data_IF_028603601574
#
_entry.id   IF_028603601574
#
_cell.length_a   1.000
_cell.length_b   1.000
_cell.length_c   1.000
_cell.angle_alpha   90.00
_cell.angle_beta   90.00
_cell.angle_gamma   90.00
#
_symmetry.space_group_name_H-M   'P 1'
#
loop_
_entity.id
_entity.type
_entity.pdbx_description
1 polymer ?
#
# COMPACT_ATOMS: atom_id res chain seq x y z
N UNK A 1 -9.10 -4.99 8.75
CA UNK A 1 -8.30 -6.03 8.95
C UNK A 1 -7.00 -6.24 7.32
N UNK A 2 -7.89 -7.00 6.77
CA UNK A 2 -7.11 -6.99 5.23
C UNK A 2 -6.05 -5.73 4.52
N UNK A 3 -6.79 -4.61 5.24
CA UNK A 3 -6.04 -3.04 4.87
C UNK A 3 -5.02 -2.89 5.65
N UNK A 4 -5.10 -3.34 6.87
CA UNK A 4 -4.17 -3.29 8.22
C UNK A 4 -3.44 -3.92 7.54
N UNK A 5 -3.19 -5.35 7.46
CA UNK A 5 -2.15 -5.91 7.16
C UNK A 5 -1.57 -5.71 5.60
N UNK A 6 -1.90 -5.23 4.80
CA UNK A 6 -1.31 -4.33 3.28
C UNK A 6 -0.60 -3.45 3.96
N UNK A 7 -1.06 -2.37 4.76
CA UNK A 7 -0.14 -0.89 5.32
C UNK A 7 0.75 -1.49 6.30
N UNK A 8 0.49 -2.82 6.93
CA UNK A 8 1.60 -2.96 8.08
C UNK A 8 2.67 -3.68 7.25
N UNK A 9 2.82 -4.41 5.95
CA UNK A 9 3.37 -4.96 5.69
C UNK A 9 4.00 -4.45 3.88
N UNK A 10 3.30 -3.07 3.84
CA UNK A 10 3.52 -2.25 2.65
C UNK A 10 5.04 -2.40 1.99
N UNK A 11 6.29 -2.11 3.14
CA UNK A 11 7.40 -2.01 2.39
C UNK A 11 8.39 -3.11 2.42
N UNK A 12 7.43 -3.95 2.81
CA UNK A 12 8.24 -5.74 2.50
C UNK A 12 7.33 -6.22 1.30
N UNK A 13 6.44 -5.87 1.11
CA UNK A 13 5.62 -6.07 -0.44
C UNK A 13 6.01 -5.17 -1.43
N UNK A 14 6.73 -3.91 -1.08
CA UNK A 14 7.22 -3.24 -2.60
C UNK A 14 8.43 -3.99 -3.02
N UNK A 15 9.02 -4.80 -2.12
CA UNK A 15 10.08 -5.66 -2.93
C UNK A 15 9.28 -6.71 -3.90
N UNK A 16 8.40 -7.26 -4.11
CA UNK A 16 7.28 -8.04 -4.89
C UNK A 16 6.85 -7.43 -5.61
N UNK A 17 6.09 -6.13 -4.98
CA UNK A 17 5.02 -5.23 -6.37
C UNK A 17 6.10 -3.84 -6.98
N UNK A 18 7.06 -4.02 -6.58
CA UNK A 18 7.62 -2.94 -7.20
C UNK A 18 9.29 -3.19 -7.33
N UNK A 19 9.30 -4.43 -7.84
CA UNK A 19 10.86 -5.09 -8.08
C UNK A 19 12.09 -4.54 -8.68
N UNK A 20 11.42 -3.62 -9.43
CA UNK A 20 12.89 -2.49 -9.98
C UNK A 20 13.15 -1.53 -10.03
N UNK A 21 14.40 -0.65 -9.79
CA UNK A 21 15.06 0.50 -9.66
C UNK A 21 13.94 1.48 -10.41
N UNK A 22 13.61 1.28 -11.34
CA UNK A 22 13.05 2.21 -12.23
C UNK A 22 11.54 2.02 -11.77
N UNK A 23 10.95 1.35 -10.91
CA UNK A 23 9.37 1.36 -10.00
C UNK A 23 9.36 2.67 -8.70
N UNK A 24 10.76 3.02 -8.16
CA UNK A 24 10.74 3.89 -7.29
C UNK A 24 10.98 5.40 -8.34
N UNK A 25 11.31 5.29 -9.26
CA UNK A 25 10.87 6.37 -10.13
C UNK A 25 9.23 7.24 -10.39
N UNK A 26 8.81 5.96 -10.69
CA UNK A 26 7.31 6.17 -10.55
C UNK A 26 6.49 6.89 -9.01
N UNK A 27 7.17 5.75 -7.80
CA UNK A 27 6.58 6.17 -6.41
C UNK A 27 7.58 7.70 -5.78
N UNK A 28 7.02 8.65 -6.66
CA UNK A 28 7.34 10.14 -6.26
C UNK A 28 6.71 10.97 -6.07
N UNK A 29 6.58 12.03 -5.20
CA UNK A 29 4.81 12.69 -4.99
C UNK A 29 5.03 13.82 -6.09
N UNK A 30 3.70 14.17 -6.44
CA UNK A 30 3.47 15.20 -7.67
C UNK A 30 2.94 14.37 -8.64
N UNK A 31 3.08 13.48 -9.11
CA UNK A 31 2.39 12.61 -10.17
C UNK A 31 1.12 11.59 -10.03
N UNK A 32 0.48 11.86 -9.18
CA UNK A 32 -0.85 10.62 -8.63
C UNK A 32 -0.38 9.46 -7.98
N UNK A 33 0.60 9.87 -7.65
CA UNK A 33 1.97 8.38 -7.15
C UNK A 33 1.18 7.91 -5.83
N UNK A 34 0.94 6.60 -5.85
CA UNK A 34 0.44 6.23 -3.91
C UNK A 34 1.57 6.21 -3.62
N UNK A 35 1.92 6.81 -2.85
CA UNK A 35 2.95 6.70 -1.73
C UNK A 35 2.65 6.84 -0.53
N UNK A 36 1.22 7.70 0.01
CA UNK A 36 0.80 7.46 1.50
C UNK A 36 0.04 6.09 1.80
N UNK A 37 0.24 5.18 2.62
CA UNK A 37 0.10 4.28 3.50
C UNK A 37 -1.09 4.55 3.84
N UNK A 38 -3.06 4.81 3.31
CA UNK A 38 -3.86 5.17 3.74
C UNK A 38 -4.69 4.57 2.91
N UNK A 39 -5.77 4.70 3.38
CA UNK A 39 -7.16 4.20 2.37
C UNK A 39 -8.44 4.71 1.82
N UNK A 40 -9.00 5.22 1.27
CA UNK A 40 -10.07 6.39 1.05
C UNK A 40 -10.82 5.96 0.09
N UNK A 41 -12.15 6.51 -0.04
CA UNK A 41 -13.02 5.54 -1.33
C UNK A 41 -12.79 6.81 -2.09
N UNK A 42 -12.82 7.96 -2.03
CA UNK A 42 -12.55 9.11 -2.98
C UNK A 42 -11.21 9.46 -3.07
N UNK A 43 -10.24 9.54 -2.62
CA UNK A 43 -9.00 10.18 -2.82
C UNK A 43 -7.73 9.69 -3.76
N UNK A 44 -7.46 9.85 -4.24
CA UNK A 44 -6.47 9.11 -5.46
C UNK A 44 -5.51 9.70 -5.10
N UNK A 45 -4.89 10.17 -4.02
CA UNK A 45 -3.32 10.26 -3.70
C UNK A 45 -3.41 8.75 -3.03
N UNK A 46 -4.51 8.38 -1.83
CA UNK A 46 -4.68 7.10 -1.24
C UNK A 46 -4.10 5.63 -1.49
N UNK A 47 -3.03 5.06 -1.58
CA UNK A 47 -2.38 3.97 -1.88
C UNK A 47 -3.29 3.02 -1.29
N UNK A 48 -5.10 2.86 -0.99
CA UNK A 48 -5.23 1.98 -1.14
C UNK A 48 -7.33 2.88 -1.50
N UNK A 49 -7.70 2.05 -2.47
CA UNK A 49 -8.57 3.05 -2.88
C UNK A 49 -10.00 1.73 -2.65
N UNK A 50 -10.78 2.45 -1.82
CA UNK A 50 -12.01 1.87 -1.93
C UNK A 50 -13.55 2.16 -2.96
N UNK A 51 -13.44 1.66 -4.29
CA UNK A 51 -14.26 1.67 -5.12
C UNK A 51 -15.91 1.80 -4.71
N UNK A 52 -16.45 3.04 -4.91
CA UNK A 52 -17.61 3.18 -4.67
C UNK A 52 -18.69 2.37 -5.97
N UNK A 53 -19.14 1.35 -4.98
CA UNK A 53 -20.35 0.36 -5.89
C UNK A 53 -21.38 0.11 -5.15
N UNK A 54 -22.79 0.11 -5.73
CA UNK A 54 -23.83 -0.11 -5.10
C UNK A 54 -24.11 -1.60 -4.62
N UNK A 55 -23.70 -2.79 -5.58
CA UNK A 55 -23.65 -4.15 -5.95
C UNK A 55 -23.10 -4.42 -4.59
N UNK A 56 -22.94 -5.28 -3.90
CA UNK A 56 -22.27 -5.77 -2.68
C UNK A 56 -21.31 -6.60 -3.15
N UNK A 57 -21.63 -7.58 -4.11
CA UNK A 57 -21.02 -8.66 -4.90
C UNK A 57 -19.56 -8.00 -5.65
N UNK A 58 -19.62 -6.65 -6.13
CA UNK A 58 -18.43 -5.94 -6.66
C UNK A 58 -17.71 -4.97 -5.35
N UNK A 59 -17.91 -5.32 -4.39
CA UNK A 59 -16.93 -4.81 -3.29
C UNK A 59 -15.74 -5.49 -2.85
N UNK A 60 -14.86 -4.46 -3.49
CA UNK A 60 -13.19 -4.63 -3.17
C UNK A 60 -12.49 -3.52 -2.89
N UNK A 61 -11.02 -4.16 -2.40
CA UNK A 61 -10.29 -2.97 -2.29
C UNK A 61 -9.40 -2.88 -3.67
N UNK A 62 -8.73 -1.97 -3.80
CA UNK A 62 -7.62 -1.63 -4.99
C UNK A 62 -6.43 -0.87 -4.08
N UNK A 63 -5.33 -1.96 -4.48
CA UNK A 63 -4.06 -1.54 -3.86
C UNK A 63 -3.05 -1.27 -5.20
N UNK A 64 -2.97 0.50 -5.34
CA UNK A 64 -2.66 1.02 -5.95
C UNK A 64 -1.03 1.30 -6.48
N UNK A 65 -0.33 1.04 -5.12
CA UNK A 65 1.10 1.24 -5.39
C UNK A 65 2.28 0.02 -6.24
N UNK A 66 1.61 -1.33 -6.42
CA UNK A 66 1.84 -2.06 -7.69
C UNK A 66 2.36 -1.40 -9.12
N UNK A 67 3.28 -1.77 -9.93
CA UNK A 67 3.67 -1.91 -10.61
C UNK A 67 3.91 -2.85 -11.75
N UNK A 68 3.72 -2.81 -13.25
CA UNK A 68 4.04 -4.29 -14.03
C UNK A 68 5.51 -4.95 -14.69
N UNK A 69 6.49 -3.83 -13.74
CA UNK A 69 7.96 -4.69 -13.61
C UNK A 69 7.79 -5.98 -11.97
N UNK A 70 6.53 -5.80 -11.93
CA UNK A 70 6.43 -6.76 -10.45
C UNK A 70 5.96 -8.31 -11.66
N UNK A 71 7.12 -9.51 -10.40
CA UNK A 71 6.17 -10.78 -10.77
C UNK A 71 5.20 -10.88 -10.32
N UNK A 72 3.73 -11.55 -11.21
CA UNK A 72 2.95 -11.01 -10.74
C UNK A 72 2.07 -12.79 -9.99
N UNK A 73 3.13 -13.47 -10.27
CA UNK A 73 2.61 -14.51 -9.10
C UNK A 73 3.08 -13.96 -7.69
N UNK A 74 4.55 -13.68 -7.84
CA UNK A 74 5.10 -13.19 -5.95
C UNK A 74 4.03 -11.73 -5.45
N UNK A 75 3.34 -11.09 -6.44
CA UNK A 75 3.17 -9.96 -5.90
C UNK A 75 1.66 -10.54 -5.47
N UNK A 76 0.92 -11.13 -6.38
CA UNK A 76 -0.59 -11.57 -5.37
C UNK A 76 -0.37 -12.41 -4.88
N UNK A 77 0.58 -13.27 -4.50
CA UNK A 77 0.66 -14.11 -3.37
C UNK A 77 1.36 -13.33 -2.31
N UNK A 78 1.96 -12.27 -2.08
CA UNK A 78 2.66 -11.48 -1.07
C UNK A 78 1.38 -11.15 -0.46
N UNK A 79 0.81 -10.18 -1.32
CA UNK A 79 -0.08 -9.75 -1.22
C UNK A 79 -1.56 -10.21 -0.30
N UNK A 80 -1.61 -11.59 -0.78
CA UNK A 80 -2.65 -12.33 -0.02
C UNK A 80 -2.50 -12.94 1.47
N UNK A 81 -1.39 -12.94 1.47
CA UNK A 81 -0.12 -13.53 2.71
C UNK A 81 -0.29 -12.30 3.89
N UNK A 82 -0.26 -11.13 3.03
CA UNK A 82 0.17 -10.02 3.97
C UNK A 82 -1.45 -9.31 4.49
N UNK A 83 -2.64 -9.76 3.74
CA UNK A 83 -4.07 -9.76 3.91
C UNK A 83 -4.52 -10.29 4.75
N UNK A 84 -3.91 -11.87 5.03
CA UNK A 84 -4.34 -12.46 5.88
C UNK A 84 -3.91 -12.32 7.27
N UNK A 85 -2.68 -12.34 6.64
CA UNK A 85 -2.35 -11.14 8.53
C UNK A 85 -2.65 -10.36 9.27
N UNK A 86 -3.40 -9.40 8.47
CA UNK A 86 -3.90 -8.61 8.59
C UNK A 86 -5.27 -8.78 9.61
N UNK A 87 -5.85 -10.09 8.88
CA UNK A 87 -7.19 -10.73 9.48
C UNK A 87 -6.81 -11.33 10.59
N UNK A 88 -5.62 -12.71 10.76
CA UNK A 88 -5.38 -13.38 11.71
C UNK A 88 -5.19 -12.64 13.15
N UNK A 89 -4.36 -11.63 12.72
CA UNK A 89 -4.04 -10.34 13.62
C UNK A 89 -4.64 -9.07 14.20
N UNK A 90 -6.25 -9.40 13.64
CA UNK A 90 -6.82 -8.31 13.85
C UNK A 90 -6.33 -7.13 13.47
N UNK A 91 -5.39 -6.72 13.01
CA UNK A 91 -4.67 -5.33 12.14
C UNK A 91 -5.90 -4.14 12.60
N UNK A 92 -6.15 -3.55 12.79
CA UNK A 92 -6.79 -2.05 12.18
C UNK A 92 -6.25 -1.38 11.19
N UNK A 93 -6.84 -1.04 10.13
CA UNK A 93 -6.08 0.08 8.90
C UNK A 93 -5.78 1.48 9.81
N UNK A 94 -6.41 2.05 10.73
CA UNK A 94 -6.44 3.20 11.06
C UNK A 94 -8.11 3.78 10.96
N UNK A 95 -7.98 5.33 11.16
CA UNK A 95 -8.78 5.90 10.17
C UNK A 95 -9.12 6.13 8.52
N UNK A 96 -10.03 6.53 7.57
CA UNK A 96 -9.95 6.85 6.44
C UNK A 96 -9.53 8.06 6.44
N UNK A 97 -8.95 7.88 5.34
CA UNK A 97 -8.21 9.43 4.28
C UNK A 97 -9.55 9.95 3.85
N UNK A 98 -10.10 10.95 4.56
CA UNK A 98 -11.18 11.43 4.03
C UNK A 98 -11.03 12.69 3.22
N UNK A 99 -9.84 13.39 3.84
CA UNK A 99 -9.21 14.73 3.18
C UNK A 99 -8.60 14.43 2.20
N UNK A 100 -7.94 15.25 1.30
CA UNK A 100 -7.28 15.13 -0.16
C UNK A 100 -5.50 15.23 0.56
N UNK A 101 -5.22 14.28 0.92
CA UNK A 101 -3.98 13.61 0.85
C UNK A 101 -2.36 14.86 0.26
N UNK A 102 -2.97 15.19 -0.97
CA UNK A 102 -1.83 16.41 -1.03
C UNK A 102 -2.00 18.00 -0.59
N UNK A 103 -3.07 18.19 0.14
CA UNK A 103 -3.41 19.69 0.86
C UNK A 103 -2.87 19.34 2.56
N UNK A 104 -2.75 18.13 2.78
CA UNK A 104 -2.26 17.78 4.06
C UNK A 104 -0.75 18.73 4.62
N UNK A 105 -1.50 19.75 5.87
CA UNK A 105 -0.35 20.50 6.51
C UNK A 105 0.50 19.77 6.47
N UNK A 106 2.38 19.83 6.39
CA UNK A 106 3.38 19.22 6.38
C UNK A 106 3.72 18.35 7.76
N UNK A 107 2.96 18.71 8.66
CA UNK A 107 3.08 18.23 9.94
C UNK A 107 2.01 16.51 10.21
N UNK A 108 0.68 16.90 9.55
CA UNK A 108 -0.70 16.33 9.43
C UNK A 108 0.39 15.16 8.37
N UNK A 109 1.14 15.25 7.49
CA UNK A 109 1.54 14.66 6.80
C UNK A 109 2.79 13.41 7.28
N UNK A 110 3.50 13.84 8.49
CA UNK A 110 4.49 13.19 8.27
C UNK A 110 4.06 11.74 9.67
N UNK A 111 2.96 12.19 9.81
CA UNK A 111 2.04 11.08 10.87
C UNK A 111 1.41 9.57 10.18
N UNK A 112 1.58 9.70 8.51
CA UNK A 112 0.75 8.81 7.67
C UNK A 112 2.03 7.92 6.79
N UNK A 113 2.14 6.72 6.90
CA UNK A 113 3.56 5.80 6.74
C UNK A 113 3.37 6.23 5.53
N UNK A 114 4.36 5.94 4.82
CA UNK A 114 5.30 5.81 3.40
C UNK A 114 5.54 4.73 2.73
N UNK A 115 5.30 4.15 1.42
CA UNK A 115 6.10 3.36 0.60
C UNK A 115 7.66 3.47 1.06
N UNK A 116 8.16 2.01 0.23
CA UNK A 116 9.38 2.65 0.03
C UNK A 116 9.95 3.35 -0.80
N UNK A 117 11.25 4.14 -0.83
CA UNK A 117 11.55 5.41 -1.86
C UNK A 117 12.97 4.82 -2.53
N UNK A 118 13.04 3.13 -2.49
CA UNK A 118 14.22 2.70 -3.22
C UNK A 118 13.92 1.34 -3.43
N UNK A 119 14.15 0.56 -4.38
CA UNK A 119 14.49 -0.94 -3.96
C UNK A 119 15.68 -1.49 -3.09
N UNK A 120 16.35 -0.99 -2.42
CA UNK A 120 17.11 -1.35 -1.08
C UNK A 120 16.64 -1.60 -0.08
N UNK A 121 15.82 -0.16 0.24
CA UNK A 121 15.07 0.06 1.18
C UNK A 121 14.04 -1.34 1.34
N UNK A 122 13.28 -1.41 -0.02
CA UNK A 122 12.35 -2.58 -0.13
C UNK A 122 13.14 -3.79 0.16
N UNK A 123 13.90 -4.72 -0.48
CA UNK A 123 14.65 -5.58 0.52
C UNK A 123 15.03 -5.76 1.83
N UNK A 124 15.51 -4.70 2.27
CA UNK A 124 16.25 -4.51 3.42
C UNK A 124 14.51 -4.56 4.57
N UNK A 125 13.50 -4.44 4.07
CA UNK A 125 12.59 -4.41 4.78
C UNK A 125 11.68 -5.59 4.85
N UNK A 126 11.98 -6.33 3.68
CA UNK A 126 11.20 -7.39 2.90
C UNK A 126 12.15 -8.20 4.29
N UNK A 127 13.66 -8.24 4.11
CA UNK A 127 14.68 -9.14 5.39
C UNK A 127 14.35 -8.74 6.67
N UNK A 128 13.75 -7.83 7.45
CA UNK A 128 13.51 -7.66 8.74
C UNK A 128 11.82 -7.97 9.11
N UNK A 129 10.65 -8.62 7.58
CA UNK A 129 9.55 -8.53 8.12
C UNK A 129 9.18 -9.54 6.84
N UNK A 130 9.84 -10.35 6.92
CA UNK A 130 9.00 -11.59 6.31
C UNK A 130 8.15 -12.88 7.05
N UNK A 131 8.08 -12.92 8.02
CA UNK A 131 7.19 -13.48 8.70
C UNK A 131 5.93 -13.89 8.59
N UNK A 132 5.45 -12.64 7.97
CA UNK A 132 3.66 -13.08 7.37
C UNK A 132 3.89 -13.82 5.80
N UNK A 133 4.89 -13.92 5.32
CA UNK A 133 5.14 -15.15 4.10
C UNK A 133 5.26 -16.75 4.20
#
# INVERSE_FOLDING_TARGET
>A
FYIGGIIKHAKALNAFCNASTNSYKRLVPGFEAPVMLAYSARNRSASIRVPYVQNPKARRIEVRFPDSTANPYLAFSAMLMAGLDGIQNKIHPGEAADKDLYDLEPEEAKHIPEVCHSLDMALEHLDKDRGFL
#
